data_IF_873925231381
#
_entry.id   IF_873925231381
#
_cell.length_a   1.000
_cell.length_b   1.000
_cell.length_c   1.000
_cell.angle_alpha   90.00
_cell.angle_beta   90.00
_cell.angle_gamma   90.00
#
_symmetry.space_group_name_H-M   'P 1'
#
loop_
_entity.id
_entity.type
_entity.pdbx_description
1 polymer ?
#
# COMPACT_ATOMS: atom_id res chain seq x y z
N UNK A 1 7.17 15.78 -11.28
CA UNK A 1 8.07 14.24 -11.32
C UNK A 1 9.05 14.17 -10.71
N UNK A 2 9.51 13.31 -10.26
CA UNK A 2 10.78 12.49 -9.06
C UNK A 2 11.95 13.12 -9.40
N UNK A 3 12.29 13.52 -8.54
CA UNK A 3 14.21 13.60 -9.56
C UNK A 3 15.19 14.43 -8.75
N UNK A 4 16.20 13.83 -8.48
CA UNK A 4 17.10 13.78 -7.57
C UNK A 4 18.45 13.54 -8.40
N UNK A 5 19.73 13.74 -8.02
CA UNK A 5 20.82 13.60 -8.35
C UNK A 5 21.38 11.88 -8.85
N UNK A 6 20.67 10.86 -8.62
CA UNK A 6 20.72 9.47 -8.53
C UNK A 6 19.77 9.16 -9.21
N UNK A 7 18.65 9.99 -9.17
CA UNK A 7 17.32 8.93 -9.69
C UNK A 7 16.48 10.11 -10.74
N UNK A 8 16.09 10.41 -11.78
CA UNK A 8 15.37 11.24 -12.66
C UNK A 8 14.19 10.76 -13.24
N UNK A 9 12.71 10.68 -13.22
CA UNK A 9 11.70 10.47 -13.81
C UNK A 9 11.35 10.84 -14.93
N UNK A 10 12.26 12.04 -15.46
CA UNK A 10 12.10 12.62 -16.33
C UNK A 10 12.92 11.75 -17.77
N UNK A 11 14.32 11.72 -17.22
CA UNK A 11 15.19 10.07 -18.25
C UNK A 11 14.94 9.00 -18.05
N UNK A 12 14.57 8.66 -16.90
CA UNK A 12 13.81 7.19 -16.73
C UNK A 12 13.08 6.93 -16.29
N UNK A 13 11.91 6.35 -16.44
CA UNK A 13 10.76 6.01 -15.97
C UNK A 13 10.84 4.84 -15.07
N UNK A 14 11.57 4.30 -14.85
CA UNK A 14 11.75 2.62 -14.30
C UNK A 14 12.64 2.94 -12.78
N UNK A 15 12.94 4.40 -13.06
CA UNK A 15 13.47 4.70 -11.55
C UNK A 15 13.09 4.69 -9.94
N UNK A 16 13.72 4.23 -9.08
CA UNK A 16 13.55 4.10 -8.16
C UNK A 16 14.60 3.74 -6.93
N UNK A 17 14.15 4.29 -5.72
CA UNK A 17 15.12 4.71 -4.60
C UNK A 17 14.31 4.76 -3.50
N UNK A 18 15.13 4.04 -2.06
CA UNK A 18 14.56 4.29 -0.90
C UNK A 18 14.08 5.29 -0.71
N UNK A 19 12.75 5.38 0.37
CA UNK A 19 11.87 6.61 0.69
C UNK A 19 13.04 7.31 2.09
N UNK A 20 13.51 8.24 1.52
CA UNK A 20 14.22 9.02 2.41
C UNK A 20 13.75 10.22 2.48
N UNK A 21 13.68 11.13 4.01
CA UNK A 21 12.91 12.38 4.69
C UNK A 21 13.94 13.19 5.36
N UNK A 22 14.32 14.69 4.45
CA UNK A 22 14.78 15.79 5.28
C UNK A 22 16.51 15.24 5.46
N UNK A 23 17.16 16.12 6.33
CA UNK A 23 17.88 16.52 6.91
C UNK A 23 17.99 16.15 8.29
N UNK A 24 19.08 14.72 9.10
CA UNK A 24 19.66 14.43 8.43
C UNK A 24 18.52 12.90 7.44
N UNK A 25 19.33 12.57 6.79
CA UNK A 25 18.43 11.57 5.92
C UNK A 25 17.85 10.76 6.60
N UNK A 26 16.67 10.14 6.72
CA UNK A 26 15.73 9.04 6.96
C UNK A 26 15.16 8.32 6.03
N UNK A 27 15.85 7.49 6.32
CA UNK A 27 15.51 5.91 5.57
C UNK A 27 14.17 5.10 6.42
N UNK A 28 13.33 5.12 5.36
CA UNK A 28 11.81 3.89 6.18
C UNK A 28 12.52 2.48 5.33
N UNK A 29 12.19 1.91 6.17
CA UNK A 29 12.91 0.43 6.03
C UNK A 29 11.54 -0.04 4.92
N UNK A 30 11.98 -0.63 3.80
CA UNK A 30 10.66 -1.23 3.31
C UNK A 30 9.82 -0.22 2.09
N UNK A 31 10.45 1.29 2.33
CA UNK A 31 9.49 2.03 1.39
C UNK A 31 10.19 2.41 0.48
N UNK A 32 9.74 2.70 -0.58
CA UNK A 32 10.33 2.76 -2.03
C UNK A 32 9.84 4.06 -2.51
N UNK A 33 10.31 4.99 -3.10
CA UNK A 33 9.78 5.99 -3.82
C UNK A 33 10.34 5.48 -5.27
N UNK A 34 9.02 5.98 -6.46
CA UNK A 34 9.61 5.75 -8.12
C UNK A 34 8.48 6.89 -8.75
N UNK A 35 8.96 6.76 -9.77
CA UNK A 35 8.00 7.88 -10.54
C UNK A 35 6.91 7.46 -10.25
N UNK A 36 6.42 6.62 -10.67
CA UNK A 36 4.87 6.45 -10.41
C UNK A 36 4.78 5.87 -8.92
N UNK A 37 3.69 6.85 -8.19
CA UNK A 37 3.19 6.27 -6.48
C UNK A 37 2.87 4.81 -6.30
N UNK A 38 2.58 3.98 -7.67
CA UNK A 38 2.31 3.17 -7.59
C UNK A 38 2.86 2.11 -8.12
N UNK A 39 4.33 2.57 -8.78
CA UNK A 39 5.72 1.70 -8.61
C UNK A 39 6.55 1.20 -7.60
N UNK A 40 6.52 2.65 -6.89
CA UNK A 40 7.03 2.95 -5.51
C UNK A 40 6.30 1.78 -4.53
N UNK A 41 5.20 1.88 -4.59
CA UNK A 41 3.88 0.75 -3.75
C UNK A 41 4.45 -0.31 -4.02
N UNK A 42 3.98 -0.86 -5.24
CA UNK A 42 4.37 -2.10 -5.39
C UNK A 42 6.38 -2.87 -5.18
N UNK A 43 6.86 -2.14 -5.10
CA UNK A 43 8.40 -2.10 -4.94
C UNK A 43 8.72 -2.15 -3.43
N UNK A 44 7.61 -1.69 -2.56
CA UNK A 44 7.84 -1.11 -1.19
C UNK A 44 7.16 -2.87 -0.80
N UNK A 45 7.81 -3.06 0.64
CA UNK A 45 7.22 -4.01 1.82
C UNK A 45 6.62 -3.46 2.96
N UNK A 46 6.41 -4.30 3.56
CA UNK A 46 5.57 -3.83 5.28
C UNK A 46 6.27 -4.17 6.48
N UNK A 47 7.36 -4.26 6.20
CA UNK A 47 8.73 -3.98 7.10
C UNK A 47 8.24 -3.05 8.12
N UNK A 48 8.45 -1.76 7.58
CA UNK A 48 8.13 -0.85 8.51
C UNK A 48 6.80 -0.98 9.18
N UNK A 49 5.46 -1.23 8.77
CA UNK A 49 4.58 -1.38 9.90
C UNK A 49 3.84 -2.39 10.93
N UNK A 50 5.38 -3.46 10.66
CA UNK A 50 5.50 -4.04 11.66
C UNK A 50 6.42 -3.77 13.40
N UNK A 51 7.04 -2.18 12.71
CA UNK A 51 7.72 -1.72 13.79
C UNK A 51 6.75 -0.01 14.64
N UNK A 52 6.77 -0.16 15.77
CA UNK A 52 6.17 0.73 16.22
C UNK A 52 7.47 2.55 15.95
N UNK A 53 8.63 1.81 15.94
CA UNK A 53 9.33 3.21 16.01
C UNK A 53 9.40 3.37 14.68
N UNK A 54 9.11 2.36 13.82
CA UNK A 54 8.99 2.87 12.58
C UNK A 54 7.44 3.68 12.05
N UNK A 55 6.59 3.34 12.56
CA UNK A 55 5.64 4.40 12.68
C UNK A 55 5.13 4.95 13.27
N UNK A 56 6.21 5.40 14.52
CA UNK A 56 6.48 7.07 14.51
C UNK A 56 6.80 7.88 14.25
N UNK A 57 8.21 7.39 13.43
CA UNK A 57 8.84 8.17 12.07
C UNK A 57 7.53 8.40 11.13
N UNK A 58 6.81 7.88 11.02
CA UNK A 58 5.33 8.18 9.68
C UNK A 58 4.79 9.51 9.88
N UNK A 59 4.31 9.10 11.76
CA UNK A 59 4.10 10.08 11.95
C UNK A 59 4.05 11.54 12.49
N UNK A 60 5.35 11.23 13.25
CA UNK A 60 6.09 12.68 13.32
C UNK A 60 6.32 13.07 11.82
N UNK A 61 6.68 12.27 10.93
CA UNK A 61 6.77 13.11 9.21
C UNK A 61 5.14 13.60 9.10
N UNK A 62 4.16 13.19 9.03
CA UNK A 62 2.93 13.77 8.67
C UNK A 62 2.78 14.72 9.83
N UNK A 63 2.82 15.12 11.00
CA UNK A 63 2.79 15.91 11.79
C UNK A 63 3.92 17.56 11.81
N UNK A 64 5.12 17.31 11.08
CA UNK A 64 5.83 18.01 10.57
C UNK A 64 5.98 18.54 9.30
N UNK A 65 4.92 17.75 8.09
CA UNK A 65 4.34 18.56 7.13
C UNK A 65 3.07 19.08 6.91
N UNK A 66 2.12 19.12 7.91
CA UNK A 66 1.15 19.71 8.10
C UNK A 66 1.46 21.19 9.13
N UNK A 67 2.41 21.23 9.29
CA UNK A 67 3.32 22.71 9.71
C UNK A 67 4.04 23.83 8.65
N UNK A 68 4.48 22.78 7.67
CA UNK A 68 5.31 23.49 6.58
C UNK A 68 4.67 23.90 5.15
N UNK A 69 4.08 24.13 4.77
CA UNK A 69 3.18 24.38 3.59
C UNK A 69 3.26 25.96 3.14
N UNK A 70 3.57 26.91 4.14
CA UNK A 70 3.79 28.20 3.96
C UNK A 70 2.82 28.96 3.37
N UNK A 71 1.67 27.91 2.78
CA UNK A 71 0.07 28.32 2.70
C UNK A 71 -0.41 29.86 3.97
N UNK A 72 -0.87 30.84 3.46
CA UNK A 72 -1.84 31.71 4.50
C UNK A 72 -2.43 30.69 5.11
N UNK A 73 -2.85 31.10 6.60
CA UNK A 73 -4.35 30.29 6.88
C UNK A 73 -5.46 30.08 6.29
N UNK A 74 -5.66 28.85 4.78
CA UNK A 74 -6.76 29.09 4.50
C UNK A 74 -7.72 28.35 5.82
N UNK A 75 -8.65 28.98 5.77
CA UNK A 75 -10.21 28.40 6.94
C UNK A 75 -9.90 27.02 6.59
N UNK A 76 -8.92 25.94 6.35
CA UNK A 76 -9.47 25.01 5.86
C UNK A 76 -8.72 24.16 8.01
N UNK A 77 -9.53 24.32 8.07
CA UNK A 77 -9.22 23.59 9.44
C UNK A 77 -9.04 22.24 8.97
N UNK A 78 -8.12 21.70 9.17
CA UNK A 78 -8.43 20.11 9.11
C UNK A 78 -8.21 20.07 10.43
N UNK A 79 -9.84 19.02 10.77
CA UNK A 79 -10.65 19.05 12.00
C UNK A 79 -9.22 18.24 13.03
N UNK A 80 -8.79 18.95 14.04
CA UNK A 80 -8.32 18.50 15.16
C UNK A 80 -8.13 16.54 15.12
N UNK A 81 -6.88 16.58 14.78
CA UNK A 81 -7.18 14.87 14.11
C UNK A 81 -6.75 14.10 15.68
N UNK A 82 -7.91 13.52 15.91
CA UNK A 82 -7.63 12.80 16.97
C UNK A 82 -6.18 11.84 17.04
N UNK A 83 -5.37 12.31 18.07
CA UNK A 83 -4.14 11.37 18.33
C UNK A 83 -4.33 10.12 17.45
N UNK A 84 -3.43 10.36 16.23
CA UNK A 84 -3.73 8.93 15.41
C UNK A 84 -3.09 7.95 15.88
N UNK A 85 -3.83 6.79 16.52
CA UNK A 85 -3.38 5.71 17.21
C UNK A 85 -3.04 4.73 16.12
N UNK A 86 -1.96 4.54 15.99
CA UNK A 86 -1.77 3.60 14.66
C UNK A 86 -1.50 2.47 15.15
N UNK A 87 -1.85 1.15 15.26
CA UNK A 87 -1.26 -0.28 15.86
C UNK A 87 -0.12 -0.78 15.12
N UNK A 88 1.09 -0.92 15.24
CA UNK A 88 1.99 -1.99 14.72
C UNK A 88 1.10 -3.60 13.96
N UNK A 89 1.18 -3.67 13.14
CA UNK A 89 1.02 -5.09 12.43
C UNK A 89 1.67 -6.05 13.65
N UNK A 90 0.92 -7.08 14.17
CA UNK A 90 1.43 -8.48 14.66
C UNK A 90 2.19 -9.46 14.03
N UNK A 91 3.60 -8.85 14.31
CA UNK A 91 4.72 -9.83 13.70
C UNK A 91 4.40 -11.44 14.48
N UNK A 92 3.93 -12.14 15.95
CA UNK A 92 3.46 -12.90 15.62
C UNK A 92 2.24 -13.96 15.11
N UNK A 93 1.70 -13.02 14.64
CA UNK A 93 0.59 -13.79 13.86
C UNK A 93 1.05 -14.41 12.56
N UNK A 94 0.63 -15.67 12.67
CA UNK A 94 1.39 -16.26 11.28
C UNK A 94 0.58 -15.95 10.15
N UNK A 95 1.44 -15.12 9.06
CA UNK A 95 0.53 -14.67 7.38
C UNK A 95 0.93 -15.65 6.52
N UNK A 96 0.84 -15.88 5.66
CA UNK A 96 1.16 -16.42 4.05
C UNK A 96 2.65 -15.90 3.93
N UNK A 97 2.27 -14.53 4.23
CA UNK A 97 3.30 -13.18 3.32
C UNK A 97 4.39 -12.77 4.63
N UNK A 98 5.43 -12.78 4.46
CA UNK A 98 6.27 -12.33 5.24
C UNK A 98 6.43 -11.26 5.08
N UNK A 99 6.83 -10.55 6.33
CA UNK A 99 6.83 -8.93 6.07
C UNK A 99 8.04 -7.96 4.97
N UNK A 100 8.99 -8.66 4.90
CA UNK A 100 9.93 -8.03 3.52
C UNK A 100 9.59 -8.74 2.47
N UNK A 101 8.47 -9.28 2.17
CA UNK A 101 7.70 -9.50 0.46
C UNK A 101 7.39 -8.15 0.17
N UNK A 102 7.70 -7.68 -1.36
CA UNK A 102 7.52 -6.99 -2.01
C UNK A 102 5.30 -6.49 -1.49
N UNK A 103 5.33 -5.56 -1.71
CA UNK A 103 3.47 -5.39 -1.63
C UNK A 103 3.52 -5.36 -3.41
N UNK A 104 3.45 -5.34 -4.21
CA UNK A 104 3.36 -6.01 -5.60
C UNK A 104 3.03 -7.58 -5.78
N UNK A 105 3.78 -8.52 -5.31
CA UNK A 105 3.73 -10.05 -4.81
C UNK A 105 2.50 -9.93 -4.05
N UNK A 106 2.31 -9.34 -3.07
CA UNK A 106 1.01 -9.48 -2.44
C UNK A 106 -0.57 -9.22 -3.19
N UNK A 107 -0.50 -8.45 -4.11
CA UNK A 107 -0.94 -7.83 -4.90
C UNK A 107 -1.45 -8.64 -5.69
N UNK A 108 -0.39 -9.16 -6.75
CA UNK A 108 -0.13 -10.36 -7.78
C UNK A 108 -0.88 -11.50 -7.47
N UNK A 109 -0.57 -11.77 -6.00
CA UNK A 109 -1.80 -12.99 -5.27
C UNK A 109 -2.72 -12.59 -4.95
N UNK A 110 -3.28 -11.65 -4.87
CA UNK A 110 -4.35 -11.08 -4.57
C UNK A 110 -5.81 -11.55 -5.30
N UNK A 111 -5.65 -11.39 -6.57
CA UNK A 111 -6.29 -11.82 -7.14
C UNK A 111 -6.40 -13.30 -7.98
N UNK A 112 -8.08 -13.33 -8.61
CA UNK A 112 -8.32 -14.69 -9.60
C UNK A 112 -7.27 -14.43 -10.22
N UNK A 113 -6.38 -15.89 -10.23
CA UNK A 113 -5.25 -15.71 -11.43
C UNK A 113 -5.97 -16.73 -12.83
N UNK A 114 -7.01 -17.58 -12.34
CA UNK A 114 -7.51 -18.33 -12.92
C UNK A 114 -8.91 -18.55 -12.60
N UNK A 115 -10.20 -18.52 -13.57
CA UNK A 115 -11.30 -18.89 -13.09
C UNK A 115 -11.30 -20.61 -13.54
N UNK A 116 -11.13 -21.52 -12.67
CA UNK A 116 -11.44 -22.73 -13.37
C UNK A 116 -13.16 -23.15 -13.24
N UNK A 117 -13.33 -22.38 -14.67
CA UNK A 117 -14.79 -22.58 -15.03
C UNK A 117 -15.29 -24.70 -14.78
N UNK A 118 -15.22 -25.18 -13.43
CA UNK A 118 -15.89 -26.30 -13.51
C UNK A 118 -17.74 -26.15 -13.59
N UNK A 119 -17.88 -26.08 -14.44
CA UNK A 119 -19.73 -25.95 -14.85
C UNK A 119 -20.35 -27.00 -14.92
N UNK A 120 -20.75 -27.85 -13.80
CA UNK A 120 -21.54 -29.14 -13.37
C UNK A 120 -22.49 -28.49 -13.76
N UNK A 121 -23.50 -28.90 -14.83
CA UNK A 121 -24.67 -28.71 -15.46
C UNK A 121 -25.30 -29.86 -14.72
N UNK A 122 -24.97 -30.67 -14.22
CA UNK A 122 -26.12 -31.21 -13.40
C UNK A 122 -26.24 -31.20 -12.56
N UNK A 123 -25.62 -30.11 -11.42
CA UNK A 123 -25.64 -29.88 -10.11
C UNK A 123 -26.23 -28.85 -10.39
N UNK A 124 -26.24 -28.06 -11.40
CA UNK A 124 -27.44 -26.72 -11.82
C UNK A 124 -28.63 -26.97 -11.97
N UNK A 125 -28.67 -27.99 -12.75
CA UNK A 125 -29.97 -28.32 -13.05
C UNK A 125 -30.83 -29.23 -11.71
N UNK A 126 -29.94 -29.86 -10.85
CA UNK A 126 -30.57 -30.22 -10.02
C UNK A 126 -31.13 -29.38 -9.11
N UNK A 127 -29.99 -28.03 -8.73
CA UNK A 127 -30.71 -27.05 -7.94
C UNK A 127 -31.97 -26.05 -8.16
N UNK A 128 -31.96 -26.06 -9.97
CA UNK A 128 -32.58 -24.76 -10.53
C UNK A 128 -34.02 -25.74 -11.12
N UNK A 129 -34.07 -26.83 -11.41
CA UNK A 129 -34.84 -27.71 -12.12
C UNK A 129 -36.79 -26.77 -11.83
N UNK A 130 -37.49 -26.81 -12.61
CA UNK A 130 -38.58 -26.07 -12.66
C UNK A 130 -39.05 -26.95 -12.05
N UNK A 131 -39.96 -26.45 -10.87
CA UNK A 131 -40.92 -27.65 -9.97
C UNK A 131 -42.25 -27.90 -10.97
N UNK A 132 -42.67 -27.43 -12.06
CA UNK A 132 -43.72 -27.79 -12.81
C UNK A 132 -43.49 -27.10 -14.39
N UNK A 133 -43.07 -27.40 -15.19
CA UNK A 133 -43.16 -27.27 -17.02
C UNK A 133 -44.59 -26.79 -17.21
N UNK A 134 -44.96 -25.93 -17.64
CA UNK A 134 -46.17 -25.41 -19.15
C UNK A 134 -46.00 -25.57 -19.85
N UNK A 135 -46.98 -26.14 -21.20
CA UNK A 135 -47.08 -25.95 -22.51
C UNK A 135 -47.83 -25.45 -23.02
#
# INVERSE_FOLDING_TARGET
>A
MFSNGTCNCVTSTTCQEPMRIGPPDLVFPGLVVGCWPIDGLRMSTLECFYSSSCIELIINFLNYYTQMDGSPPVDFVLPTVPTLIVTPLNSTIPSRFPPNITIGKIIDELFIEQWFNKSIFENYFAACAPSACRY
#
